data_IF_782140187606
#
_entry.id   IF_782140187606
#
_cell.length_a   1.000
_cell.length_b   1.000
_cell.length_c   1.000
_cell.angle_alpha   90.00
_cell.angle_beta   90.00
_cell.angle_gamma   90.00
#
_symmetry.space_group_name_H-M   'P 1'
#
loop_
_entity.id
_entity.type
_entity.pdbx_description
1 polymer ?
#
# COMPACT_ATOMS: atom_id res chain seq x y z
N UNK A 1 -2.89 -15.29 -21.47
CA UNK A 1 -3.46 -15.43 -20.50
C UNK A 1 -2.53 -14.65 -19.79
N UNK A 2 -3.27 -13.48 -18.97
CA UNK A 2 -2.46 -12.34 -17.99
C UNK A 2 -1.99 -12.72 -16.58
N UNK A 3 -0.36 -12.84 -16.39
CA UNK A 3 -0.10 -13.28 -15.10
C UNK A 3 0.05 -12.13 -13.99
N UNK A 4 -0.18 -11.50 -13.45
CA UNK A 4 0.02 -10.72 -12.62
C UNK A 4 0.53 -10.48 -11.24
N UNK A 5 1.87 -11.37 -11.07
CA UNK A 5 2.20 -11.94 -9.89
C UNK A 5 2.82 -11.24 -9.54
N UNK A 6 3.27 -9.85 -10.32
CA UNK A 6 4.55 -8.85 -9.86
C UNK A 6 3.85 -7.91 -8.57
N UNK A 7 2.94 -7.81 -7.90
CA UNK A 7 2.69 -7.05 -6.59
C UNK A 7 2.85 -7.63 -5.68
N UNK A 8 2.97 -8.81 -5.79
CA UNK A 8 3.12 -9.58 -4.64
C UNK A 8 4.58 -9.78 -3.92
N UNK A 9 5.25 -9.57 -5.58
CA UNK A 9 6.68 -9.35 -5.47
C UNK A 9 7.58 -7.59 -5.00
N UNK A 10 6.00 -7.07 -4.62
CA UNK A 10 6.34 -5.85 -4.06
C UNK A 10 7.18 -5.02 -5.95
N UNK A 11 6.16 -5.05 -6.93
CA UNK A 11 6.36 -4.32 -8.04
C UNK A 11 5.15 -3.41 -7.64
N UNK A 12 5.53 -2.35 -8.14
CA UNK A 12 4.62 -1.06 -7.96
C UNK A 12 3.64 -1.07 -9.13
N UNK A 13 3.96 -1.84 -10.50
CA UNK A 13 3.47 -1.26 -12.50
C UNK A 13 3.74 -2.94 -12.70
N UNK A 14 2.98 -2.72 -14.15
CA UNK A 14 3.33 -3.77 -15.07
C UNK A 14 3.18 -3.22 -16.10
N UNK A 15 4.20 -3.47 -17.39
CA UNK A 15 4.24 -2.78 -18.79
C UNK A 15 2.78 -3.16 -19.47
N UNK A 16 2.36 -2.62 -20.04
CA UNK A 16 1.45 -3.29 -20.84
C UNK A 16 1.78 -3.16 -22.44
N UNK A 17 1.55 -4.33 -23.30
CA UNK A 17 1.84 -4.57 -24.86
C UNK A 17 0.78 -4.50 -25.72
N UNK A 18 -0.66 -4.42 -24.84
CA UNK A 18 -1.56 -4.52 -25.92
C UNK A 18 -2.69 -3.67 -24.77
N UNK A 19 -4.07 -3.17 -25.33
CA UNK A 19 -4.87 -2.61 -24.83
C UNK A 19 -5.80 -3.71 -23.74
N UNK A 20 -6.00 -4.87 -24.06
CA UNK A 20 -6.48 -5.50 -23.63
C UNK A 20 -6.17 -6.00 -21.56
N UNK A 21 -4.62 -5.43 -21.90
CA UNK A 21 -3.94 -6.02 -20.82
C UNK A 21 -4.32 -4.79 -19.53
N UNK A 22 -4.98 -3.42 -20.43
CA UNK A 22 -4.71 -2.20 -18.83
C UNK A 22 -5.41 -2.80 -17.85
N UNK A 23 -6.97 -2.88 -17.93
CA UNK A 23 -8.10 -2.97 -16.84
C UNK A 23 -7.38 -4.24 -15.61
N UNK A 24 -6.90 -5.34 -16.19
CA UNK A 24 -6.23 -6.42 -15.65
C UNK A 24 -5.22 -6.30 -14.62
N UNK A 25 -4.36 -5.10 -14.99
CA UNK A 25 -3.40 -4.76 -14.72
C UNK A 25 -3.22 -3.16 -13.63
N UNK A 26 -4.39 -2.44 -14.13
CA UNK A 26 -4.69 -1.54 -13.08
C UNK A 26 -5.13 -2.32 -11.79
N UNK A 27 -6.60 -3.07 -12.23
CA UNK A 27 -7.02 -4.05 -11.09
C UNK A 27 -5.95 -4.51 -10.85
N UNK A 28 -5.35 -5.25 -10.67
CA UNK A 28 -3.99 -5.71 -9.84
C UNK A 28 -2.89 -5.21 -9.13
N UNK A 29 -3.03 -3.53 -9.51
CA UNK A 29 -1.82 -3.11 -9.15
C UNK A 29 -2.41 -1.64 -8.59
N UNK A 30 -4.02 -1.11 -8.77
CA UNK A 30 -4.12 -0.22 -7.64
C UNK A 30 -4.79 -0.70 -6.25
N UNK A 31 -4.27 0.67 -5.48
CA UNK A 31 -4.73 0.15 -4.30
C UNK A 31 -5.95 0.40 -3.89
N UNK A 32 -6.08 -0.78 -2.93
CA UNK A 32 -7.88 -0.75 -2.23
C UNK A 32 -7.88 0.28 -1.35
N UNK A 33 -9.46 0.31 -1.01
CA UNK A 33 -9.97 1.09 -0.16
C UNK A 33 -9.29 0.66 1.31
N UNK A 34 -9.70 -0.40 1.53
CA UNK A 34 -8.83 -1.33 2.73
C UNK A 34 -7.83 -1.03 3.03
N UNK A 35 -6.65 -1.08 2.09
CA UNK A 35 -5.43 -0.73 2.03
C UNK A 35 -4.86 0.54 2.52
N UNK A 36 -5.62 1.43 2.12
CA UNK A 36 -5.63 2.95 2.30
C UNK A 36 -6.04 3.44 3.50
N UNK A 37 -7.33 2.61 4.10
CA UNK A 37 -7.63 3.03 6.12
C UNK A 37 -6.49 2.45 6.37
N UNK A 38 -6.48 1.37 6.32
CA UNK A 38 -5.16 0.39 7.06
C UNK A 38 -3.80 1.46 6.95
N UNK A 39 -3.65 1.79 5.86
CA UNK A 39 -2.03 2.80 5.88
C UNK A 39 -2.76 4.02 7.06
N UNK A 40 -3.77 4.75 6.73
CA UNK A 40 -4.19 5.56 7.80
C UNK A 40 -4.08 5.46 8.95
N UNK A 41 -4.69 4.10 9.38
CA UNK A 41 -4.71 3.89 10.95
C UNK A 41 -3.52 3.89 11.53
N UNK A 42 -2.77 3.37 10.92
CA UNK A 42 -1.15 2.93 11.18
C UNK A 42 -0.53 4.42 11.02
N UNK A 43 -0.60 5.37 10.61
CA UNK A 43 0.43 6.85 10.24
C UNK A 43 -0.62 7.59 11.56
N UNK A 44 -1.65 7.27 11.84
CA UNK A 44 -2.11 8.22 12.84
C UNK A 44 -2.00 7.43 14.09
N UNK A 45 -1.70 6.13 14.29
CA UNK A 45 -1.22 5.49 15.48
C UNK A 45 0.19 5.74 15.80
N UNK A 46 1.09 6.14 14.98
CA UNK A 46 2.52 6.59 15.07
C UNK A 46 2.56 7.81 15.24
N UNK A 47 1.96 8.77 14.62
CA UNK A 47 1.93 9.67 14.89
C UNK A 47 1.24 10.59 16.30
N UNK A 48 -0.01 9.87 16.99
CA UNK A 48 -0.12 9.71 18.31
C UNK A 48 0.92 9.84 19.15
N UNK A 49 1.37 9.13 19.29
CA UNK A 49 2.64 8.66 20.21
C UNK A 49 4.55 8.70 19.07
N UNK A 50 4.47 9.94 19.16
CA UNK A 50 6.10 9.81 18.51
C UNK A 50 6.77 9.97 18.99
N UNK A 51 7.69 9.29 19.96
CA UNK A 51 8.22 8.53 20.76
C UNK A 51 8.70 7.45 20.98
N UNK A 52 7.78 6.13 20.41
CA UNK A 52 7.88 5.15 20.75
C UNK A 52 8.54 4.42 19.63
N UNK A 53 9.04 3.68 19.53
CA UNK A 53 10.16 2.79 18.42
C UNK A 53 8.84 1.75 17.62
N UNK A 54 7.76 1.53 18.71
CA UNK A 54 6.81 0.35 18.15
C UNK A 54 5.09 0.94 18.76
N UNK A 55 4.33 0.31 18.23
CA UNK A 55 2.76 1.00 17.78
C UNK A 55 1.85 -0.54 18.01
N UNK A 56 1.38 -0.20 19.14
CA UNK A 56 0.05 -1.68 19.24
C UNK A 56 -1.31 -1.40 18.41
N UNK A 57 -1.73 -1.44 17.11
CA UNK A 57 -2.57 -1.50 16.68
C UNK A 57 -3.27 -2.69 16.41
N UNK A 58 -5.01 -3.13 16.56
CA UNK A 58 -5.91 -4.13 16.43
C UNK A 58 -5.14 -5.52 16.80
N UNK A 59 -4.45 -5.30 17.83
CA UNK A 59 -3.19 -6.99 18.64
C UNK A 59 -1.98 -7.08 17.51
N UNK A 60 -1.63 -6.06 17.01
CA UNK A 60 -0.53 -6.18 15.91
C UNK A 60 0.50 -5.45 16.24
N UNK A 61 1.73 -5.41 16.60
CA UNK A 61 2.95 -4.58 16.79
C UNK A 61 3.48 -4.37 15.54
N UNK A 62 3.50 -2.81 15.49
CA UNK A 62 3.94 -2.48 14.13
C UNK A 62 5.64 -1.62 14.84
N UNK A 63 6.41 -1.27 13.84
CA UNK A 63 7.12 -0.44 14.02
C UNK A 63 7.67 0.64 12.83
N UNK A 64 8.69 1.17 13.13
CA UNK A 64 9.16 2.13 11.79
C UNK A 64 9.23 2.24 10.60
N UNK A 65 9.22 0.76 10.57
CA UNK A 65 9.33 0.48 8.49
C UNK A 65 7.92 0.17 8.67
N UNK A 66 7.05 -0.11 9.07
CA UNK A 66 5.06 -0.38 8.60
C UNK A 66 4.99 0.89 8.53
N UNK A 67 5.41 2.05 9.46
CA UNK A 67 5.04 3.49 9.15
C UNK A 67 5.27 3.94 8.19
N UNK A 68 6.83 3.60 7.48
CA UNK A 68 7.46 4.61 6.30
C UNK A 68 6.48 3.91 5.38
N UNK A 69 6.08 2.88 4.97
CA UNK A 69 5.15 1.90 4.51
C UNK A 69 3.90 2.57 4.01
N UNK A 70 3.42 2.63 5.27
CA UNK A 70 2.15 3.20 5.20
C UNK A 70 1.67 4.75 4.60
N UNK A 71 2.89 5.35 4.94
CA UNK A 71 3.33 6.93 4.28
C UNK A 71 3.20 6.72 2.57
N UNK A 72 4.45 5.62 2.08
CA UNK A 72 4.61 5.48 0.56
C UNK A 72 2.83 5.03 0.17
N UNK A 73 2.15 4.11 0.66
CA UNK A 73 0.75 3.74 0.12
C UNK A 73 0.17 4.97 -0.02
N UNK A 74 -0.07 5.95 1.15
CA UNK A 74 -1.37 6.82 0.96
C UNK A 74 -0.90 8.07 -0.07
N UNK A 75 0.83 8.48 -0.22
CA UNK A 75 1.03 9.32 -1.12
C UNK A 75 1.15 8.68 -2.34
N UNK A 76 1.10 6.96 -2.67
CA UNK A 76 1.15 7.03 -4.16
C UNK A 76 -0.63 6.92 -4.49
N UNK A 77 -1.40 6.80 -3.34
CA UNK A 77 -3.11 6.45 -3.62
C UNK A 77 -3.22 7.82 -4.19
N UNK A 78 -2.60 9.08 -3.46
CA UNK A 78 -2.53 10.52 -4.00
C UNK A 78 -2.24 10.70 -5.20
N UNK A 79 -1.34 10.14 -5.97
CA UNK A 79 -0.76 10.64 -7.24
C UNK A 79 -1.82 10.02 -8.31
N UNK A 80 -2.26 8.97 -8.00
CA UNK A 80 -2.80 8.14 -9.16
C UNK A 80 -4.49 7.83 -8.80
N UNK A 81 -5.21 7.96 -8.08
CA UNK A 81 -6.53 8.21 -7.82
C UNK A 81 -7.01 9.55 -7.62
#
# INVERSE_FOLDING_TARGET
>A
MVRVNGHRAGFTSMMAIHPNQIDIINEAFSITDEQLEWSQRVVEAFDASPDVGVVGLDGIMLDKPHYTQAKRMIERAKAYR
#
